data_IF_197372466132
#
_entry.id   IF_197372466132
#
_cell.length_a   1.000
_cell.length_b   1.000
_cell.length_c   1.000
_cell.angle_alpha   90.00
_cell.angle_beta   90.00
_cell.angle_gamma   90.00
#
_symmetry.space_group_name_H-M   'P 1'
#
loop_
_entity.id
_entity.type
_entity.pdbx_description
1 polymer ?
#
# COMPACT_ATOMS: atom_id res chain seq x y z
N UNK A 1 -0.67 -19.82 11.65
CA UNK A 1 -1.64 -18.93 11.37
C UNK A 1 -2.65 -20.10 11.27
N UNK A 2 -4.06 -19.74 11.33
CA UNK A 2 -5.05 -20.20 10.67
C UNK A 2 -4.95 -19.63 9.36
N UNK A 3 -5.99 -20.64 8.29
CA UNK A 3 -6.13 -20.46 6.64
C UNK A 3 -7.37 -19.30 6.13
N UNK A 4 -7.10 -18.32 7.28
CA UNK A 4 -8.15 -17.27 6.79
C UNK A 4 -8.35 -16.62 4.98
N UNK A 5 -7.14 -16.76 4.65
CA UNK A 5 -7.18 -16.13 3.29
C UNK A 5 -6.28 -17.00 2.42
N UNK A 6 -6.06 -18.11 1.93
CA UNK A 6 -5.50 -18.59 1.05
C UNK A 6 -4.64 -18.37 0.14
N UNK A 7 -5.27 -16.86 -0.60
CA UNK A 7 -4.71 -16.51 -1.68
C UNK A 7 -5.79 -15.51 -2.62
N UNK A 8 -5.41 -14.65 -3.54
CA UNK A 8 -6.11 -13.73 -4.39
C UNK A 8 -6.65 -15.25 -5.30
N UNK A 9 -8.16 -14.78 -5.02
CA UNK A 9 -9.00 -15.76 -5.36
C UNK A 9 -10.83 -15.76 -5.14
N UNK A 10 -11.57 -16.76 -5.57
CA UNK A 10 -12.90 -16.53 -5.19
C UNK A 10 -12.61 -17.52 -3.34
N UNK A 11 -13.81 -16.60 -2.56
CA UNK A 11 -13.35 -16.82 -1.00
C UNK A 11 -14.40 -18.57 -0.95
N UNK A 12 -13.52 -19.44 -0.47
CA UNK A 12 -13.97 -21.02 -1.09
C UNK A 12 -14.62 -20.59 1.19
N UNK A 13 -15.11 -22.08 0.90
CA UNK A 13 -15.85 -22.65 2.44
C UNK A 13 -14.92 -22.34 3.63
N UNK A 14 -13.53 -22.58 3.10
CA UNK A 14 -12.68 -22.45 4.47
C UNK A 14 -12.14 -21.15 5.18
N UNK A 15 -12.79 -20.03 4.13
CA UNK A 15 -12.28 -18.68 4.77
C UNK A 15 -13.11 -18.30 5.76
N UNK A 16 -15.05 -19.25 5.41
CA UNK A 16 -15.14 -19.29 6.62
C UNK A 16 -15.36 -19.82 7.63
N UNK A 17 -14.66 -21.02 7.42
CA UNK A 17 -14.57 -21.99 8.70
C UNK A 17 -13.51 -21.50 9.45
N UNK A 18 -12.26 -21.38 8.47
CA UNK A 18 -10.96 -20.00 8.95
C UNK A 18 -11.76 -19.04 10.70
N UNK A 19 -12.78 -18.09 10.04
CA UNK A 19 -13.62 -17.12 10.34
C UNK A 19 -13.97 -17.80 11.32
N UNK A 20 -14.72 -18.70 11.71
CA UNK A 20 -15.43 -18.88 12.87
C UNK A 20 -14.52 -19.50 13.74
N UNK A 21 -13.34 -20.82 13.26
CA UNK A 21 -12.40 -20.89 14.67
C UNK A 21 -11.73 -20.08 14.50
N UNK A 22 -11.25 -19.03 14.69
CA UNK A 22 -11.11 -17.87 15.09
C UNK A 22 -11.47 -17.10 16.12
N UNK A 23 -13.20 -16.93 15.88
CA UNK A 23 -14.19 -16.60 16.47
C UNK A 23 -14.29 -17.29 17.44
N UNK A 24 -13.92 -18.25 17.48
CA UNK A 24 -14.41 -19.45 18.61
C UNK A 24 -13.50 -19.30 19.78
N UNK A 25 -12.35 -19.42 19.02
CA UNK A 25 -10.98 -19.13 19.89
C UNK A 25 -10.99 -18.19 20.78
N UNK A 26 -11.32 -17.15 20.32
CA UNK A 26 -11.40 -15.62 20.46
C UNK A 26 -10.08 -15.21 20.37
N UNK A 27 -9.42 -15.24 19.13
CA UNK A 27 -7.87 -15.12 19.10
C UNK A 27 -7.48 -13.83 18.36
N UNK A 28 -7.29 -13.03 19.17
CA UNK A 28 -7.02 -11.39 19.07
C UNK A 28 -5.89 -11.28 18.23
N UNK A 29 -4.88 -12.20 18.44
CA UNK A 29 -4.02 -12.26 17.67
C UNK A 29 -4.34 -12.12 15.80
N UNK A 30 -4.96 -12.64 15.66
CA UNK A 30 -5.75 -12.47 14.42
C UNK A 30 -6.17 -11.23 13.42
N UNK A 31 -6.88 -10.30 14.28
CA UNK A 31 -7.02 -8.99 14.21
C UNK A 31 -6.04 -8.08 13.23
N UNK A 32 -5.08 -8.07 13.56
CA UNK A 32 -4.28 -7.45 11.90
C UNK A 32 -4.15 -8.00 10.58
N UNK A 33 -3.97 -9.68 10.61
CA UNK A 33 -4.55 -10.13 9.45
C UNK A 33 -5.94 -10.24 8.95
N UNK A 34 -7.08 -10.37 9.75
CA UNK A 34 -8.10 -10.50 9.40
C UNK A 34 -8.07 -8.51 8.90
N UNK A 35 -7.63 -7.38 9.47
CA UNK A 35 -7.90 -6.00 8.71
C UNK A 35 -6.98 -6.15 7.79
N UNK A 36 -6.29 -6.91 7.31
CA UNK A 36 -5.17 -6.41 5.81
C UNK A 36 -6.09 -7.63 4.96
N UNK A 37 -6.48 -8.63 5.12
CA UNK A 37 -7.03 -9.65 4.47
C UNK A 37 -8.32 -9.14 4.19
N UNK A 38 -9.04 -8.42 4.71
CA UNK A 38 -10.56 -8.13 4.44
C UNK A 38 -10.45 -6.97 3.10
N UNK A 39 -9.40 -6.71 2.71
CA UNK A 39 -9.31 -5.26 1.59
C UNK A 39 -9.10 -6.12 0.47
N UNK A 40 -8.80 -7.26 0.13
CA UNK A 40 -8.20 -8.47 -0.76
C UNK A 40 -9.58 -9.11 -1.51
N UNK A 41 -11.00 -9.16 -0.22
CA UNK A 41 -11.74 -10.76 -0.26
C UNK A 41 -12.64 -10.00 -1.28
N UNK A 42 -12.90 -10.76 -2.36
CA UNK A 42 -13.42 -10.03 -3.64
C UNK A 42 -15.39 -10.09 -3.18
N UNK A 43 -15.49 -10.62 -2.78
CA UNK A 43 -16.86 -10.36 -2.42
C UNK A 43 -17.50 -9.80 -0.69
N UNK A 44 -18.61 -9.10 -0.88
CA UNK A 44 -19.32 -8.29 0.04
C UNK A 44 -19.52 -8.88 1.37
N UNK A 45 -19.87 -10.51 1.16
CA UNK A 45 -20.48 -11.71 2.15
C UNK A 45 -19.47 -11.94 2.69
N UNK A 46 -17.91 -11.82 2.19
CA UNK A 46 -16.66 -12.60 3.18
C UNK A 46 -16.23 -11.05 3.77
N UNK A 47 -16.40 -10.12 3.26
CA UNK A 47 -15.92 -8.86 3.93
C UNK A 47 -16.98 -8.56 5.16
N UNK A 48 -17.87 -8.82 4.79
CA UNK A 48 -18.93 -8.71 6.15
C UNK A 48 -18.83 -9.64 7.13
N UNK A 49 -18.66 -10.90 6.76
CA UNK A 49 -18.09 -11.93 7.91
C UNK A 49 -17.02 -11.66 8.31
N UNK A 50 -15.98 -10.99 7.98
CA UNK A 50 -14.67 -10.57 8.25
C UNK A 50 -14.74 -9.51 9.54
N UNK A 51 -15.60 -8.82 8.87
CA UNK A 51 -15.81 -7.11 10.10
C UNK A 51 -16.81 -7.37 10.88
N UNK A 52 -17.77 -9.10 11.20
CA UNK A 52 -18.27 -9.61 11.99
C UNK A 52 -17.17 -10.22 13.03
N UNK A 53 -16.34 -11.05 12.87
CA UNK A 53 -15.42 -11.45 13.42
C UNK A 53 -14.47 -10.95 14.17
N UNK A 54 -13.86 -9.29 13.73
CA UNK A 54 -13.50 -8.64 13.86
C UNK A 54 -13.91 -7.45 15.00
N UNK A 55 -15.85 -7.62 14.99
CA UNK A 55 -16.52 -6.69 15.69
C UNK A 55 -16.61 -7.74 16.80
N UNK A 56 -16.71 -9.05 16.75
CA UNK A 56 -16.74 -9.93 18.23
C UNK A 56 -15.55 -9.98 19.10
N UNK A 57 -14.12 -9.87 18.18
CA UNK A 57 -12.76 -9.56 18.78
C UNK A 57 -12.28 -8.52 19.65
N UNK A 58 -12.67 -7.09 19.14
CA UNK A 58 -12.35 -6.59 19.60
C UNK A 58 -13.48 -5.49 20.17
N UNK A 59 -14.60 -5.39 19.84
CA UNK A 59 -16.05 -4.62 20.27
C UNK A 59 -16.24 -3.72 19.31
N UNK A 60 -15.62 -3.38 18.00
CA UNK A 60 -15.70 -2.26 17.37
C UNK A 60 -17.19 -2.81 16.33
N UNK A 61 -17.53 -2.06 15.18
CA UNK A 61 -18.72 -2.19 14.61
C UNK A 61 -18.58 -1.19 13.28
N UNK A 62 -17.54 -1.54 12.89
CA UNK A 62 -17.02 -1.14 11.20
C UNK A 62 -17.80 -1.92 10.25
N UNK A 63 -17.71 -1.63 9.29
CA UNK A 63 -18.45 -2.64 8.24
C UNK A 63 -17.40 -3.28 7.08
N UNK A 64 -17.99 -3.88 6.74
CA UNK A 64 -17.36 -5.07 5.68
C UNK A 64 -16.43 -4.31 4.59
N UNK A 65 -17.34 -3.21 4.12
CA UNK A 65 -16.39 -2.17 2.95
C UNK A 65 -15.73 -1.06 3.34
N UNK A 66 -15.45 -0.82 5.58
CA UNK A 66 -14.73 0.19 5.68
C UNK A 66 -13.60 -0.13 6.55
N UNK A 67 -12.74 -0.45 5.49
CA UNK A 67 -11.67 -1.62 5.30
C UNK A 67 -10.58 -0.01 6.03
N UNK A 68 -10.93 1.33 5.93
CA UNK A 68 -9.89 2.55 6.06
C UNK A 68 -10.34 2.39 7.84
N UNK A 69 -11.21 2.81 8.26
CA UNK A 69 -11.85 2.61 9.73
C UNK A 69 -11.13 1.63 10.41
N UNK A 70 -11.26 0.37 10.13
CA UNK A 70 -10.60 -0.73 10.71
C UNK A 70 -9.08 -0.48 10.71
N UNK A 71 -8.55 0.12 9.66
CA UNK A 71 -6.98 0.24 9.49
C UNK A 71 -6.93 1.43 10.66
N UNK A 72 -7.57 2.48 10.74
CA UNK A 72 -7.03 3.51 11.44
C UNK A 72 -7.29 3.19 12.66
N UNK A 73 -8.14 1.95 13.34
CA UNK A 73 -8.29 2.13 14.50
C UNK A 73 -7.10 0.66 14.88
N UNK A 74 -7.19 -0.11 14.39
CA UNK A 74 -5.93 -0.71 14.49
C UNK A 74 -4.79 -0.05 14.80
N UNK A 75 -4.20 0.89 14.01
CA UNK A 75 -3.34 1.71 14.53
C UNK A 75 -2.87 1.94 15.63
N UNK A 76 -4.26 2.33 16.01
CA UNK A 76 -4.39 3.30 17.79
C UNK A 76 -4.16 2.29 18.92
N UNK A 77 -4.24 0.77 18.66
CA UNK A 77 -4.74 -0.36 19.55
C UNK A 77 -3.81 -1.52 19.09
N UNK A 78 -2.50 -1.37 18.25
CA UNK A 78 -1.98 -2.17 17.95
C UNK A 78 -1.06 -3.00 18.83
N UNK A 79 -0.60 -2.13 20.57
CA UNK A 79 -0.24 -2.71 21.14
C UNK A 79 -1.14 -3.61 22.20
N UNK A 80 -2.55 -3.62 21.75
CA UNK A 80 -3.58 -4.14 22.45
C UNK A 80 -3.85 -5.87 21.33
N UNK A 81 -3.07 -5.81 20.44
CA UNK A 81 -3.37 -6.70 19.18
C UNK A 81 -2.29 -6.73 18.60
N UNK A 82 -1.47 -7.67 19.23
CA UNK A 82 0.13 -8.05 18.63
C UNK A 82 -0.32 -9.35 17.73
N UNK A 83 0.00 -9.00 16.43
CA UNK A 83 -0.08 -10.11 15.27
C UNK A 83 0.31 -11.53 15.72
N UNK A 84 0.41 -12.40 15.48
CA UNK A 84 0.75 -13.63 15.72
C UNK A 84 2.00 -14.13 15.11
N UNK A 85 3.22 -14.84 15.44
CA UNK A 85 4.56 -14.92 15.62
C UNK A 85 5.14 -15.17 14.27
N UNK A 86 4.28 -16.07 13.20
CA UNK A 86 4.47 -15.89 12.22
C UNK A 86 3.61 -15.35 11.09
N UNK A 87 3.92 -14.16 11.59
CA UNK A 87 2.64 -13.24 10.50
C UNK A 87 3.67 -12.62 9.69
N UNK A 88 5.05 -12.53 10.14
CA UNK A 88 5.65 -11.68 9.01
C UNK A 88 5.80 -13.07 7.54
N UNK A 89 6.39 -14.19 7.89
CA UNK A 89 6.12 -15.31 7.02
C UNK A 89 5.01 -15.09 6.33
N UNK A 90 3.82 -15.31 6.52
CA UNK A 90 2.45 -14.79 6.43
C UNK A 90 2.23 -13.62 5.40
N UNK A 91 2.46 -12.46 5.88
CA UNK A 91 2.77 -11.50 5.23
C UNK A 91 3.65 -11.57 3.74
N UNK A 92 4.88 -11.57 3.90
CA UNK A 92 5.61 -11.82 2.57
C UNK A 92 5.06 -13.27 1.72
N UNK A 93 4.40 -13.64 2.35
CA UNK A 93 3.32 -14.87 1.26
C UNK A 93 2.71 -14.49 0.44
N UNK A 94 1.87 -13.60 1.52
CA UNK A 94 0.24 -12.64 1.44
C UNK A 94 1.03 -11.76 0.04
N UNK A 95 1.74 -10.82 0.36
CA UNK A 95 2.03 -9.69 -0.74
C UNK A 95 2.17 -10.11 -2.27
N UNK A 96 3.34 -11.60 -1.75
CA UNK A 96 3.91 -12.26 -2.96
C UNK A 96 3.34 -12.21 -3.65
N UNK A 97 2.14 -12.60 -3.59
CA UNK A 97 0.43 -13.01 -4.78
C UNK A 97 0.02 -12.02 -5.10
N UNK A 98 0.58 -10.82 -4.99
CA UNK A 98 0.38 -9.50 -5.69
C UNK A 98 1.11 -9.12 -6.71
N UNK A 99 2.62 -9.59 -6.00
CA UNK A 99 3.62 -9.04 -6.73
C UNK A 99 4.65 -10.00 -6.35
N UNK A 100 5.71 -10.94 -6.83
CA UNK A 100 6.64 -11.81 -6.49
C UNK A 100 7.77 -10.53 -5.95
N UNK A 101 8.11 -9.42 -6.63
CA UNK A 101 8.70 -8.12 -6.41
C UNK A 101 8.72 -8.15 -4.54
N UNK A 102 7.75 -8.19 -3.99
CA UNK A 102 7.03 -7.41 -2.54
C UNK A 102 7.87 -8.61 -2.00
N UNK A 103 8.40 -9.42 -2.19
CA UNK A 103 9.69 -10.82 -0.88
C UNK A 103 10.65 -9.97 -1.54
N UNK A 104 11.17 -9.65 -2.68
CA UNK A 104 12.58 -9.09 -2.32
C UNK A 104 12.86 -7.97 -1.55
N UNK A 105 11.73 -6.96 -1.12
CA UNK A 105 12.06 -5.90 -0.20
C UNK A 105 11.24 -6.48 1.43
N UNK A 106 10.50 -7.27 1.75
CA UNK A 106 10.11 -7.65 2.71
C UNK A 106 11.26 -8.98 3.29
N UNK A 107 11.76 -9.86 2.27
CA UNK A 107 12.29 -11.37 3.02
C UNK A 107 13.29 -11.02 3.89
N UNK A 108 14.10 -9.51 3.90
CA UNK A 108 15.25 -9.02 4.63
C UNK A 108 15.01 -8.89 6.36
N UNK A 109 13.78 -8.70 6.43
CA UNK A 109 12.45 -8.31 7.41
C UNK A 109 12.95 -9.86 8.37
N UNK A 110 12.85 -10.92 7.79
CA UNK A 110 13.03 -11.83 8.80
C UNK A 110 14.71 -12.14 9.11
N UNK A 111 15.39 -11.31 8.73
CA UNK A 111 17.10 -11.41 9.30
C UNK A 111 17.36 -10.93 10.34
N UNK A 112 16.53 -9.84 10.94
CA UNK A 112 16.63 -8.90 12.04
C UNK A 112 16.15 -7.04 11.70
N UNK A 113 16.66 -7.00 10.43
CA UNK A 113 16.84 -5.65 9.71
C UNK A 113 15.38 -4.78 9.71
N UNK A 114 14.26 -5.42 10.59
CA UNK A 114 13.17 -4.28 10.43
C UNK A 114 12.69 -2.85 11.60
N UNK A 115 12.61 -1.96 10.77
CA UNK A 115 12.55 -1.29 12.01
C UNK A 115 11.27 -0.19 11.95
N UNK A 116 10.03 -0.55 10.60
CA UNK A 116 9.07 -0.38 10.76
C UNK A 116 7.93 -1.63 10.98
N UNK A 117 6.53 -1.10 11.65
CA UNK A 117 5.86 -2.39 12.26
C UNK A 117 5.36 -3.05 10.62
N UNK A 118 5.42 -4.38 10.28
CA UNK A 118 4.82 -5.13 9.43
C UNK A 118 3.38 -4.48 9.66
N UNK A 119 2.53 -4.26 10.16
CA UNK A 119 1.45 -4.42 10.15
C UNK A 119 0.72 -2.99 9.05
N UNK A 120 1.97 -2.07 9.34
CA UNK A 120 1.75 -0.19 8.64
C UNK A 120 2.15 -0.92 7.05
N UNK A 121 2.58 -1.93 6.77
CA UNK A 121 3.08 -1.96 5.37
C UNK A 121 2.08 -2.64 4.77
N UNK A 122 1.36 -1.56 3.83
CA UNK A 122 0.29 -1.95 2.92
C UNK A 122 0.75 -1.71 1.28
N UNK A 123 0.11 -2.70 0.54
CA UNK A 123 -0.04 -1.92 -0.97
C UNK A 123 -0.74 -0.85 -0.89
N UNK A 124 -0.04 -0.34 -2.44
CA UNK A 124 -0.45 1.34 -2.49
C UNK A 124 -1.83 0.94 -3.75
N UNK A 125 -1.68 -0.28 -4.63
CA UNK A 125 -2.42 -0.58 -5.68
C UNK A 125 -1.70 -0.71 -6.94
N UNK A 126 -0.67 0.22 -6.92
CA UNK A 126 0.28 0.38 -8.44
C UNK A 126 1.31 -0.81 -8.40
N UNK A 127 2.00 -1.64 -8.51
CA UNK A 127 3.36 -2.39 -9.21
C UNK A 127 4.39 -1.77 -8.60
N UNK A 128 5.11 -2.63 -8.32
CA UNK A 128 6.83 -1.66 -8.00
C UNK A 128 7.08 -1.48 -9.31
N UNK A 129 7.65 -0.44 -9.72
CA UNK A 129 7.97 0.52 -11.12
C UNK A 129 6.72 0.32 -12.09
N UNK A 130 5.38 0.29 -11.53
CA UNK A 130 4.11 0.43 -12.34
C UNK A 130 3.81 2.01 -12.84
N UNK A 131 4.76 3.29 -11.87
CA UNK A 131 4.50 4.34 -12.25
C UNK A 131 6.32 5.00 -12.96
N UNK A 132 6.55 5.20 -14.27
CA UNK A 132 7.88 5.06 -13.84
C UNK A 132 8.00 6.43 -14.28
N UNK A 133 9.45 7.00 -13.40
CA UNK A 133 10.02 8.00 -13.12
C UNK A 133 10.32 8.37 -14.50
N UNK A 134 10.37 10.18 -14.40
CA UNK A 134 11.35 10.84 -15.61
C UNK A 134 12.66 11.08 -15.04
N UNK A 135 13.34 10.61 -16.10
CA UNK A 135 14.96 10.94 -15.20
C UNK A 135 15.64 11.55 -17.17
N UNK A 136 16.42 12.62 -16.81
CA UNK A 136 17.61 13.39 -17.39
C UNK A 136 16.57 14.24 -18.28
N UNK A 137 15.29 14.78 -18.69
CA UNK A 137 14.36 14.86 -19.44
C UNK A 137 15.04 15.86 -20.49
N UNK A 138 14.72 15.69 -21.72
CA UNK A 138 14.54 16.45 -22.88
C UNK A 138 14.01 17.74 -22.66
N UNK A 139 14.53 19.02 -22.03
CA UNK A 139 13.60 20.46 -22.06
C UNK A 139 13.51 21.02 -23.93
N UNK A 140 12.30 21.08 -23.95
CA UNK A 140 11.93 21.92 -24.86
C UNK A 140 11.63 23.40 -24.70
N UNK A 141 12.28 24.61 -25.74
CA UNK A 141 11.73 25.52 -25.54
C UNK A 141 10.33 26.12 -25.04
N UNK A 142 10.13 27.24 -25.24
CA UNK A 142 8.94 27.64 -24.86
C UNK A 142 8.16 27.44 -25.97
N UNK A 143 8.63 27.81 -27.28
CA UNK A 143 8.33 27.93 -28.47
C UNK A 143 7.64 26.52 -29.14
N UNK A 144 8.83 25.68 -28.76
CA UNK A 144 8.01 24.26 -28.92
C UNK A 144 7.23 23.83 -28.33
N UNK A 145 7.01 23.60 -26.88
CA UNK A 145 5.89 23.38 -26.12
C UNK A 145 4.23 23.75 -26.43
N UNK A 146 4.09 23.54 -27.67
CA UNK A 146 2.67 23.92 -28.44
C UNK A 146 1.68 23.12 -27.67
N UNK A 147 2.20 21.66 -27.09
CA UNK A 147 1.05 21.02 -25.77
C UNK A 147 0.54 21.77 -24.84
N UNK A 148 1.30 22.84 -24.45
CA UNK A 148 0.30 23.74 -23.06
C UNK A 148 -0.23 24.69 -23.68
N UNK A 149 -1.37 25.02 -22.89
CA UNK A 149 -1.87 26.52 -22.78
C UNK A 149 -1.83 27.41 -21.82
N UNK A 150 -1.85 28.48 -21.79
CA UNK A 150 -1.08 29.58 -20.96
C UNK A 150 -1.40 29.58 -19.98
N UNK A 151 -2.59 28.81 -19.44
CA UNK A 151 -3.06 28.75 -17.67
C UNK A 151 -2.73 27.66 -16.96
N UNK A 152 -1.56 26.47 -18.11
CA UNK A 152 -1.57 25.19 -17.57
C UNK A 152 -0.42 25.28 -16.34
N UNK A 153 -0.24 24.33 -15.51
CA UNK A 153 0.48 24.74 -14.02
C UNK A 153 1.81 24.43 -14.35
N UNK A 154 2.87 24.97 -13.89
CA UNK A 154 4.35 23.98 -13.90
C UNK A 154 4.66 24.03 -13.02
N UNK A 155 5.75 23.29 -12.43
CA UNK A 155 6.75 23.46 -11.30
C UNK A 155 7.93 24.56 -11.75
N UNK A 156 7.90 25.70 -11.84
CA UNK A 156 9.21 26.33 -11.80
C UNK A 156 10.39 25.74 -10.84
N UNK A 157 11.63 25.47 -11.43
CA UNK A 157 13.10 25.31 -10.76
C UNK A 157 14.10 26.46 -11.16
N UNK A 158 14.49 26.99 -10.66
CA UNK A 158 15.73 28.34 -11.01
C UNK A 158 16.44 27.91 -9.72
N UNK A 159 17.64 27.35 -10.54
CA UNK A 159 19.20 26.65 -9.29
C UNK A 159 20.57 27.33 -10.48
N UNK A 160 21.45 28.02 -9.84
CA UNK A 160 22.50 28.77 -10.56
C UNK A 160 22.36 29.10 -11.94
N UNK A 161 21.46 30.05 -12.11
CA UNK A 161 21.07 30.55 -13.84
C UNK A 161 20.11 29.66 -14.49
N UNK A 162 20.39 28.04 -14.55
CA UNK A 162 19.21 27.27 -15.40
C UNK A 162 18.03 27.06 -14.88
N UNK A 163 17.09 27.93 -15.30
CA UNK A 163 15.62 28.02 -15.47
C UNK A 163 14.61 26.95 -16.15
N UNK A 164 13.79 26.14 -15.30
CA UNK A 164 13.28 25.18 -16.17
C UNK A 164 11.96 25.33 -15.82
N UNK A 165 10.82 24.64 -16.61
CA UNK A 165 9.60 24.49 -15.97
C UNK A 165 9.01 22.48 -16.43
N UNK A 166 8.62 22.20 -15.15
CA UNK A 166 8.32 20.69 -15.42
C UNK A 166 6.27 20.79 -15.38
N UNK A 167 5.88 20.57 -16.53
CA UNK A 167 4.31 20.83 -16.81
C UNK A 167 3.82 19.52 -15.60
N UNK A 168 2.89 20.25 -15.00
CA UNK A 168 1.95 19.39 -14.06
C UNK A 168 1.45 18.18 -14.67
N UNK A 169 0.85 18.96 -15.63
CA UNK A 169 -0.09 17.66 -16.60
C UNK A 169 0.83 16.52 -16.87
N UNK A 170 2.12 16.53 -16.95
CA UNK A 170 2.79 15.39 -17.62
C UNK A 170 3.25 14.94 -15.97
N UNK A 171 3.79 15.53 -15.03
CA UNK A 171 4.28 14.69 -13.82
C UNK A 171 3.33 14.17 -12.95
N UNK A 172 2.21 14.79 -13.10
CA UNK A 172 0.90 14.01 -13.02
C UNK A 172 0.45 12.60 -12.91
N UNK A 173 1.30 12.09 -14.44
CA UNK A 173 1.43 10.90 -14.69
C UNK A 173 2.34 10.02 -14.29
N UNK A 174 3.49 10.66 -13.78
CA UNK A 174 4.82 9.90 -13.59
C UNK A 174 5.33 10.35 -11.66
N UNK A 175 4.52 11.00 -11.52
CA UNK A 175 4.92 11.64 -9.78
C UNK A 175 6.49 11.84 -9.27
N UNK A 176 7.16 11.93 -10.66
CA UNK A 176 8.43 11.73 -9.90
C UNK A 176 9.72 12.22 -11.34
N UNK A 177 9.92 13.29 -11.14
CA UNK A 177 11.43 13.57 -12.16
C UNK A 177 12.80 13.60 -11.18
N UNK A 178 13.80 13.13 -11.82
CA UNK A 178 15.20 12.95 -11.21
C UNK A 178 15.92 13.65 -12.84
N UNK A 179 16.45 15.14 -11.96
CA UNK A 179 17.19 16.01 -13.19
C UNK A 179 18.44 16.32 -12.64
N UNK A 180 18.91 17.39 -13.39
CA UNK A 180 20.17 17.87 -13.27
C UNK A 180 19.98 19.61 -13.52
N UNK A 181 19.71 20.27 -12.43
CA UNK A 181 19.53 21.69 -13.18
C UNK A 181 20.49 22.39 -12.97
N UNK A 182 20.82 23.66 -13.09
CA UNK A 182 22.10 24.39 -13.00
C UNK A 182 23.58 23.89 -12.47
N UNK A 183 23.85 22.16 -12.32
CA UNK A 183 24.43 21.71 -12.00
C UNK A 183 24.34 20.86 -10.81
N UNK A 184 23.12 20.95 -10.08
CA UNK A 184 22.62 20.17 -9.33
C UNK A 184 21.57 19.28 -9.14
N UNK A 185 22.15 18.15 -8.80
CA UNK A 185 20.83 16.95 -9.25
C UNK A 185 19.72 17.14 -8.25
N UNK A 186 18.32 17.06 -8.85
CA UNK A 186 17.40 17.59 -8.26
C UNK A 186 15.90 16.28 -7.87
N UNK A 187 15.30 15.91 -7.46
CA UNK A 187 14.12 15.29 -7.40
C UNK A 187 12.85 16.17 -6.96
N UNK A 188 12.12 16.08 -8.30
CA UNK A 188 10.79 16.55 -7.51
C UNK A 188 10.03 15.30 -7.64
N UNK A 189 8.80 15.70 -6.84
CA UNK A 189 7.76 14.75 -6.96
C UNK A 189 6.29 15.42 -6.24
N UNK A 190 5.64 14.81 -6.97
CA UNK A 190 3.99 15.32 -6.95
C UNK A 190 2.79 14.46 -6.65
#
# INVERSE_FOLDING_TARGET
MYKVFPGFGRTSNQTYDALDEVRMNKDKSMVPVLVESMRYQSTANARDATAYVLGELTGQRYGGDDWKGWMEWLGKHRDEYPPPDDYLDWKINFMSQLNPRFSTFLRPALEGDITVDPTEIVWGGVDPDGIPDIRDPKMLTPDEADFLNEDDRVFGVSINGDTRAYPLRIINAHEMVNDTVGGEPISLAW
#
